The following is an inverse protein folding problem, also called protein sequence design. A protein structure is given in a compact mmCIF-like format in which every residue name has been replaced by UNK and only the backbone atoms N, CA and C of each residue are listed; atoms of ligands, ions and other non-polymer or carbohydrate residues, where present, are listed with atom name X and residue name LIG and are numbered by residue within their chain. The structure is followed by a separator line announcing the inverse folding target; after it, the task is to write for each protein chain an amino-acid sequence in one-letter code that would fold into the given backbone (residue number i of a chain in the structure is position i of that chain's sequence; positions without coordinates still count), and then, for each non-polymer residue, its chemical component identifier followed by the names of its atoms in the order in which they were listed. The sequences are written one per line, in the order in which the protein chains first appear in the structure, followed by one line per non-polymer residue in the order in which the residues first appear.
data_IF_822303903379
#
_entry.id   IF_822303903379
#
_cell.length_a   1.000
_cell.length_b   1.000
_cell.length_c   1.000
_cell.angle_alpha   90.00
_cell.angle_beta   90.00
_cell.angle_gamma   90.00
#
_symmetry.space_group_name_H-M   'P 1'
#
loop_
_entity.id
_entity.type
_entity.pdbx_description
1 polymer ?
#
# COMPACT_ATOMS: atom_id res chain seq x y z
N UNK A 1 15.99 -41.43 12.28
CA UNK A 1 15.26 -40.33 12.95
C UNK A 1 14.09 -40.39 13.48
N UNK A 2 13.55 -41.32 13.49
CA UNK A 2 12.00 -41.00 14.11
C UNK A 2 12.63 -42.05 15.34
N UNK A 3 12.79 -43.04 14.81
CA UNK A 3 13.07 -44.37 16.07
C UNK A 3 14.03 -44.01 16.96
N UNK A 4 14.84 -43.20 17.27
CA UNK A 4 15.37 -42.19 18.00
C UNK A 4 15.06 -41.02 18.14
N UNK A 5 13.99 -40.86 18.58
CA UNK A 5 13.08 -39.80 18.95
C UNK A 5 14.05 -38.57 20.04
N UNK A 6 14.76 -38.85 20.74
CA UNK A 6 15.28 -38.21 21.68
C UNK A 6 17.01 -37.35 21.61
N UNK A 7 17.10 -37.74 20.30
CA UNK A 7 18.51 -36.88 20.01
C UNK A 7 18.66 -37.80 17.62
N UNK A 8 19.24 -36.21 17.44
CA UNK A 8 19.50 -36.32 16.02
C UNK A 8 20.89 -36.79 15.90
N UNK A 9 21.94 -36.83 16.65
CA UNK A 9 23.50 -37.42 16.76
C UNK A 9 23.39 -38.81 16.11
N UNK A 10 22.32 -39.58 16.40
CA UNK A 10 22.58 -40.96 15.65
C UNK A 10 22.76 -40.54 13.96
N UNK A 11 21.52 -40.56 13.92
CA UNK A 11 21.52 -39.76 12.40
C UNK A 11 22.41 -38.96 11.48
N UNK A 12 23.04 -38.30 12.26
CA UNK A 12 24.38 -36.91 12.37
C UNK A 12 25.35 -38.09 11.88
N UNK A 13 25.70 -38.99 12.33
CA UNK A 13 27.05 -39.80 12.68
C UNK A 13 26.72 -40.72 11.61
N UNK A 14 25.62 -41.83 11.63
CA UNK A 14 25.56 -42.61 9.97
C UNK A 14 25.57 -41.92 8.65
N UNK A 15 24.97 -40.69 8.83
CA UNK A 15 25.12 -39.74 6.99
C UNK A 15 26.25 -39.12 7.10
N UNK A 16 27.19 -39.63 8.12
CA UNK A 16 28.10 -38.37 8.23
C UNK A 16 28.41 -36.62 8.17
N UNK A 17 27.32 -35.98 8.68
CA UNK A 17 26.72 -35.18 8.58
C UNK A 17 26.38 -34.24 9.86
N UNK A 18 26.97 -32.54 9.91
CA UNK A 18 26.85 -32.05 11.02
C UNK A 18 25.45 -31.45 11.68
N UNK A 19 24.89 -31.58 12.82
CA UNK A 19 23.73 -30.96 13.05
C UNK A 19 23.52 -29.90 13.16
N UNK A 20 22.90 -28.87 12.66
CA UNK A 20 22.83 -27.46 12.75
C UNK A 20 21.43 -27.09 13.63
N UNK A 21 22.39 -25.66 14.28
CA UNK A 21 21.56 -25.17 15.17
C UNK A 21 20.55 -23.62 14.41
N UNK A 22 19.36 -23.61 14.64
CA UNK A 22 18.98 -22.13 14.01
C UNK A 22 18.54 -21.40 14.84
N UNK A 23 18.54 -19.70 14.78
CA UNK A 23 18.34 -18.66 15.55
C UNK A 23 16.91 -18.98 15.75
N UNK A 24 16.08 -18.17 16.45
CA UNK A 24 14.72 -18.13 16.72
C UNK A 24 14.13 -17.83 15.04
N UNK A 25 13.16 -18.68 14.74
CA UNK A 25 12.15 -18.30 13.71
C UNK A 25 10.73 -18.67 13.66
N UNK A 26 9.99 -17.85 13.33
CA UNK A 26 8.82 -18.07 13.46
C UNK A 26 7.93 -19.10 12.19
N UNK A 27 6.99 -20.05 13.00
CA UNK A 27 6.21 -20.24 11.33
C UNK A 27 6.76 -19.80 10.09
N UNK A 28 6.51 -18.39 9.87
CA UNK A 28 6.19 -17.99 8.60
C UNK A 28 7.80 -17.83 7.86
N UNK A 29 8.96 -17.71 8.92
CA UNK A 29 9.78 -17.26 8.94
C UNK A 29 10.99 -18.42 7.99
N UNK A 30 10.49 -19.69 9.03
CA UNK A 30 10.91 -20.98 8.33
C UNK A 30 10.40 -21.93 7.03
N UNK A 31 9.45 -21.26 6.77
CA UNK A 31 8.70 -22.20 5.91
C UNK A 31 9.32 -21.24 4.86
N UNK A 32 9.80 -20.06 4.55
CA UNK A 32 10.13 -19.33 3.96
C UNK A 32 11.85 -19.86 3.32
N UNK A 33 12.36 -20.00 4.35
CA UNK A 33 14.07 -20.11 4.70
C UNK A 33 14.31 -22.04 4.16
N UNK A 34 13.39 -22.88 4.48
CA UNK A 34 13.64 -23.95 4.07
C UNK A 34 12.64 -24.51 3.09
N UNK A 35 12.01 -23.16 2.50
CA UNK A 35 11.13 -23.97 1.52
C UNK A 35 9.93 -24.39 1.72
N UNK A 36 9.53 -24.64 2.72
CA UNK A 36 8.86 -26.24 3.27
C UNK A 36 7.81 -25.90 4.06
N UNK A 37 6.53 -25.47 3.91
CA UNK A 37 5.48 -25.30 4.94
C UNK A 37 5.56 -26.99 5.52
N UNK A 38 5.42 -28.27 4.77
CA UNK A 38 5.46 -29.75 5.49
C UNK A 38 6.14 -29.70 6.79
N UNK A 39 7.68 -29.25 6.58
CA UNK A 39 8.78 -29.06 7.26
C UNK A 39 8.03 -28.67 9.13
N UNK A 40 7.87 -27.00 8.37
CA UNK A 40 7.32 -26.04 9.44
C UNK A 40 6.05 -26.81 9.78
N UNK A 41 5.16 -27.36 9.60
CA UNK A 41 3.82 -27.97 10.48
C UNK A 41 4.18 -29.32 11.05
N UNK A 42 5.38 -30.21 11.00
CA UNK A 42 5.22 -31.08 11.71
C UNK A 42 6.19 -30.49 13.08
N UNK A 43 7.31 -29.33 12.66
CA UNK A 43 7.87 -28.79 13.36
C UNK A 43 6.65 -27.92 14.86
N UNK A 44 5.99 -27.44 14.51
CA UNK A 44 5.17 -26.99 15.64
C UNK A 44 4.11 -28.01 15.73
N UNK A 45 3.87 -29.27 15.37
CA UNK A 45 2.71 -30.22 16.05
C UNK A 45 3.55 -29.92 17.80
N UNK A 46 2.47 -30.66 18.34
CA UNK A 46 2.57 -31.30 20.00
C UNK A 46 3.27 -32.12 20.32
N UNK A 47 3.74 -33.23 19.63
CA UNK A 47 5.11 -33.87 19.95
C UNK A 47 6.37 -33.25 19.91
N UNK A 48 6.33 -32.58 18.91
CA UNK A 48 7.85 -31.92 18.71
C UNK A 48 8.00 -30.91 20.00
N UNK A 49 6.98 -29.98 20.11
CA UNK A 49 6.73 -28.69 20.73
C UNK A 49 7.24 -29.16 22.76
N UNK A 50 5.84 -30.48 22.77
CA UNK A 50 5.89 -30.26 24.15
C UNK A 50 6.49 -31.64 24.40
N UNK A 51 6.40 -32.98 23.45
CA UNK A 51 7.59 -34.25 24.01
C UNK A 51 8.49 -33.74 23.59
N UNK A 52 9.23 -32.71 22.70
CA UNK A 52 10.93 -32.76 22.00
C UNK A 52 11.16 -34.04 21.70
N UNK A 53 9.95 -34.16 20.78
CA UNK A 53 10.48 -35.48 19.98
C UNK A 53 11.11 -35.01 18.21
N UNK A 54 11.92 -35.45 17.73
CA UNK A 54 12.29 -35.53 15.98
C UNK A 54 11.51 -35.64 15.38
N UNK A 55 11.25 -34.46 14.33
CA UNK A 55 10.55 -34.51 13.32
C UNK A 55 10.73 -36.41 11.95
N UNK A 56 9.76 -36.34 11.29
CA UNK A 56 10.16 -37.49 10.12
C UNK A 56 10.67 -36.49 9.63
N UNK A 57 11.58 -37.22 8.36
CA UNK A 57 12.28 -36.57 7.83
C UNK A 57 11.29 -36.39 6.14
N UNK A 58 11.83 -34.77 6.25
CA UNK A 58 10.95 -34.15 5.07
C UNK A 58 11.62 -33.56 3.65
N UNK A 59 11.13 -34.19 2.67
CA UNK A 59 12.14 -33.71 1.22
C UNK A 59 11.49 -32.05 1.29
N UNK A 60 12.83 -31.08 1.39
CA UNK A 60 12.55 -29.71 1.42
C UNK A 60 12.97 -29.03 -0.01
N UNK A 61 13.80 -29.88 -1.08
CA UNK A 61 14.38 -29.68 -2.20
C UNK A 61 14.37 -30.83 -2.88
N UNK A 62 14.61 -31.37 -4.21
CA UNK A 62 15.12 -32.43 -4.96
C UNK A 62 16.79 -33.57 -4.13
N UNK A 63 16.31 -33.85 -3.86
CA UNK A 63 17.45 -34.77 -3.06
C UNK A 63 17.71 -34.46 -1.57
N UNK A 64 17.02 -33.31 -1.36
CA UNK A 64 17.79 -33.03 0.19
C UNK A 64 16.20 -33.03 1.25
N UNK A 65 16.56 -33.97 2.01
CA UNK A 65 15.50 -34.45 3.17
C UNK A 65 16.45 -33.51 4.53
N UNK A 66 15.57 -33.33 4.92
CA UNK A 66 15.28 -32.82 6.53
C UNK A 66 14.36 -33.02 7.54
N UNK A 67 14.90 -33.47 9.16
CA UNK A 67 14.47 -33.52 10.37
C UNK A 67 15.03 -32.51 11.03
N UNK A 68 14.03 -32.16 11.64
CA UNK A 68 13.96 -31.34 12.96
C UNK A 68 13.78 -31.71 14.44
N UNK A 69 14.43 -30.90 15.29
CA UNK A 69 14.35 -30.85 16.50
C UNK A 69 13.92 -29.61 17.53
N UNK A 70 12.88 -29.28 18.32
CA UNK A 70 13.13 -28.45 18.68
C UNK A 70 13.51 -27.97 20.44
N UNK A 71 14.44 -27.66 20.40
CA UNK A 71 15.67 -27.31 21.30
C UNK A 71 14.45 -26.14 22.49
N UNK A 72 14.19 -24.66 22.16
CA UNK A 72 13.54 -23.86 22.53
C UNK A 72 12.30 -23.52 21.98
N UNK A 73 10.82 -23.26 22.89
CA UNK A 73 10.06 -22.66 22.09
C UNK A 73 9.30 -21.28 23.17
N UNK A 74 8.93 -20.52 22.23
CA UNK A 74 8.44 -19.20 23.16
C UNK A 74 6.96 -19.01 22.03
N UNK A 75 5.59 -19.80 23.01
CA UNK A 75 4.68 -19.19 22.75
C UNK A 75 4.13 -17.75 21.94
N UNK A 76 3.77 -17.67 20.83
CA UNK A 76 2.69 -16.26 20.35
C UNK A 76 2.12 -15.65 21.43
N UNK A 77 2.65 -14.60 22.18
CA UNK A 77 2.31 -13.75 22.94
C UNK A 77 1.85 -12.48 22.21
N UNK A 78 0.72 -11.38 22.50
CA UNK A 78 0.58 -10.14 22.49
C UNK A 78 1.77 -9.59 22.77
N UNK A 79 2.43 -8.84 21.97
CA UNK A 79 3.28 -8.28 22.00
C UNK A 79 3.10 -7.21 22.90
N UNK A 80 4.83 -6.90 24.06
CA UNK A 80 4.22 -5.73 25.36
C UNK A 80 3.99 -4.69 24.73
N UNK A 81 2.98 -3.66 25.87
CA UNK A 81 2.98 -2.35 25.12
C UNK A 81 4.52 -1.59 25.14
N UNK A 82 5.62 -1.95 26.02
CA UNK A 82 6.69 -1.33 25.74
C UNK A 82 7.51 -1.67 24.44
N UNK A 83 7.37 -2.71 24.03
CA UNK A 83 7.85 -3.26 22.63
C UNK A 83 7.05 -2.77 21.24
N UNK A 84 5.94 -1.95 21.73
CA UNK A 84 5.08 -1.44 20.57
C UNK A 84 5.02 0.15 20.58
N UNK A 85 5.25 0.70 22.22
CA UNK A 85 5.04 1.83 22.36
C UNK A 85 5.69 2.78 21.08
N UNK A 86 6.63 2.73 20.60
CA UNK A 86 7.82 3.59 19.51
C UNK A 86 6.85 3.66 18.18
N UNK A 87 6.32 2.51 17.78
CA UNK A 87 5.65 2.56 16.50
C UNK A 87 3.89 3.13 16.52
N UNK A 88 3.48 2.80 17.92
CA UNK A 88 2.31 3.70 18.44
C UNK A 88 2.68 5.19 18.14
N UNK A 89 3.02 5.58 18.90
CA UNK A 89 4.02 7.46 19.17
C UNK A 89 4.23 7.88 17.39
N UNK A 90 4.52 6.86 17.19
CA UNK A 90 5.22 7.81 15.58
C UNK A 90 3.89 7.41 14.73
N UNK A 91 2.80 6.36 15.16
CA UNK A 91 1.75 6.66 14.21
C UNK A 91 1.43 7.39 14.58
N UNK A 92 1.12 8.19 15.70
CA UNK A 92 -0.14 8.88 16.50
C UNK A 92 0.79 10.44 16.20
N UNK A 93 1.61 10.42 16.03
CA UNK A 93 2.37 11.62 16.06
C UNK A 93 2.30 12.10 14.13
N UNK A 94 2.38 11.34 13.60
CA UNK A 94 2.02 11.19 11.96
C UNK A 94 0.74 11.85 11.33
N UNK A 95 -0.10 11.17 12.54
CA UNK A 95 -1.66 11.08 12.38
C UNK A 95 -1.89 12.62 12.57
N UNK A 96 -1.56 13.27 14.01
CA UNK A 96 -1.96 14.00 14.67
C UNK A 96 -1.45 15.47 13.62
N UNK A 97 -0.25 15.15 12.80
CA UNK A 97 0.14 16.03 11.99
C UNK A 97 -0.41 16.13 10.93
N UNK A 98 -0.80 15.33 10.31
CA UNK A 98 -2.01 15.01 8.99
C UNK A 98 -3.28 15.91 9.47
N UNK A 99 -3.47 16.06 10.58
CA UNK A 99 -4.91 16.51 11.27
C UNK A 99 -4.53 17.76 11.04
N UNK A 100 -3.49 18.16 11.81
CA UNK A 100 -3.28 19.94 11.89
C UNK A 100 -2.56 20.60 10.17
N UNK A 101 -2.05 19.95 9.53
CA UNK A 101 -1.73 20.20 8.07
C UNK A 101 -2.80 20.34 7.63
N UNK A 102 -4.77 19.73 7.79
CA UNK A 102 -5.25 19.78 7.20
C UNK A 102 -6.27 21.17 7.40
N UNK A 103 -6.21 21.09 8.72
CA UNK A 103 -6.82 21.75 9.61
C UNK A 103 -6.18 23.43 9.36
N UNK A 104 -5.09 23.87 9.36
CA UNK A 104 -4.54 24.84 8.59
C UNK A 104 -4.12 24.99 7.28
N UNK A 105 -4.43 24.08 6.36
CA UNK A 105 -4.80 24.47 5.09
C UNK A 105 -6.10 24.90 4.40
N UNK A 106 -6.92 24.19 5.36
CA UNK A 106 -8.69 24.34 4.79
C UNK A 106 -8.68 26.10 5.42
N UNK A 107 -8.28 26.28 6.94
CA UNK A 107 -7.97 27.89 7.15
C UNK A 107 -7.11 28.95 6.13
N UNK A 108 -6.37 28.64 6.00
CA UNK A 108 -5.45 28.97 4.93
C UNK A 108 -6.40 29.57 3.17
N UNK A 109 -6.76 28.22 3.27
CA UNK A 109 -7.30 28.39 1.99
C UNK A 109 -8.68 29.61 1.81
N UNK A 110 -9.65 29.09 3.03
CA UNK A 110 -11.17 30.82 3.55
C UNK A 110 -10.14 31.47 4.02
N UNK A 111 -9.04 32.23 3.95
CA UNK A 111 -8.65 33.35 4.10
C UNK A 111 -7.71 33.72 2.87
N UNK A 112 -7.24 32.69 1.68
CA UNK A 112 -6.59 33.35 0.47
C UNK A 112 -8.00 33.59 0.01
N UNK A 113 -9.50 32.78 -0.15
CA UNK A 113 -10.25 33.32 -0.92
C UNK A 113 -10.81 34.36 -0.16
N UNK A 114 -10.92 34.64 0.88
CA UNK A 114 -11.51 36.02 1.15
C UNK A 114 -10.58 37.42 1.12
N UNK A 115 -9.43 36.95 0.21
CA UNK A 115 -8.28 37.93 -0.51
C UNK A 115 -7.31 38.70 0.83
N UNK A 116 -7.28 37.89 2.31
CA UNK A 116 -6.29 37.86 3.07
C UNK A 116 -4.95 37.36 2.43
N UNK A 117 -4.19 38.45 3.36
CA UNK A 117 -2.45 37.61 3.00
C UNK A 117 -2.18 36.83 4.24
N UNK A 118 -2.02 35.09 3.81
CA UNK A 118 -1.75 33.80 5.09
C UNK A 118 -0.29 33.97 5.01
N UNK A 119 0.43 34.18 6.39
CA UNK A 119 1.83 34.10 6.36
C UNK A 119 2.33 32.64 6.48
N UNK A 120 3.91 32.22 6.26
CA UNK A 120 4.05 31.09 6.51
C UNK A 120 3.83 29.96 5.17
N UNK A 121 2.83 30.48 4.01
CA UNK A 121 3.27 29.76 2.78
C UNK A 121 4.15 30.18 1.59
N UNK A 122 5.43 29.28 1.41
CA UNK A 122 5.83 29.26 0.45
C UNK A 122 5.56 28.72 -0.82
N UNK A 123 5.11 29.97 -1.79
CA UNK A 123 4.29 29.56 -3.21
C UNK A 123 5.73 29.21 -4.10
N UNK A 124 5.47 28.08 -4.71
CA UNK A 124 6.46 27.98 -5.88
C UNK A 124 6.65 29.15 -6.70
N UNK A 125 7.68 28.89 -7.63
CA UNK A 125 7.39 30.02 -9.13
C UNK A 125 6.74 29.23 -9.78
N UNK A 126 6.05 30.34 -10.65
CA UNK A 126 4.92 29.92 -11.23
C UNK A 126 4.93 29.60 -12.39
N UNK A 127 3.94 28.86 -12.61
CA UNK A 127 4.83 27.42 -14.33
C UNK A 127 3.78 27.79 -14.81
N UNK A 128 3.86 26.82 -16.21
CA UNK A 128 2.26 27.15 -17.06
C UNK A 128 2.71 25.68 -17.43
N UNK A 129 1.56 24.78 -17.28
CA UNK A 129 1.10 23.57 -17.35
C UNK A 129 -0.38 23.20 -18.23
N UNK A 130 -0.12 22.25 -19.20
CA UNK A 130 -1.10 21.83 -20.46
C UNK A 130 -0.92 20.32 -19.32
N UNK A 131 -2.65 19.85 -19.94
CA UNK A 131 -2.46 18.46 -20.06
C UNK A 131 -1.50 16.89 -20.20
N UNK A 132 -0.92 17.39 -20.99
CA UNK A 132 0.52 16.98 -21.66
C UNK A 132 1.86 17.06 -20.58
N UNK A 133 2.17 18.23 -20.23
CA UNK A 133 3.37 18.93 -19.84
C UNK A 133 3.01 19.56 -18.09
N UNK A 134 3.41 18.64 -17.04
CA UNK A 134 3.12 18.86 -15.49
C UNK A 134 4.24 20.29 -15.10
N UNK A 135 5.23 20.03 -15.69
CA UNK A 135 6.55 21.27 -15.66
C UNK A 135 7.15 21.22 -14.00
N UNK A 136 7.11 20.24 -13.70
CA UNK A 136 7.33 19.32 -12.06
C UNK A 136 6.36 19.54 -11.35
N UNK A 137 5.12 19.62 -11.49
CA UNK A 137 4.01 19.33 -11.02
C UNK A 137 3.63 18.01 -10.81
N UNK A 138 3.20 17.50 -9.26
CA UNK A 138 2.44 16.34 -9.03
C UNK A 138 1.63 16.40 -9.65
N UNK A 139 1.12 14.81 -10.14
CA UNK A 139 -0.36 14.04 -10.38
C UNK A 139 -1.60 14.63 -9.66
N UNK A 140 -1.36 14.74 -8.18
CA UNK A 140 -1.95 15.19 -7.70
C UNK A 140 -2.74 17.09 -8.02
N UNK A 141 -1.60 17.51 -7.87
CA UNK A 141 -1.97 19.04 -8.41
C UNK A 141 -2.60 18.87 -9.95
N UNK A 142 -1.75 18.14 -10.46
CA UNK A 142 -2.25 18.38 -12.24
C UNK A 142 -3.65 17.94 -12.40
N UNK A 143 -4.40 16.65 -11.60
CA UNK A 143 -5.34 16.22 -11.76
C UNK A 143 -6.92 17.25 -10.99
N UNK A 144 -6.46 18.13 -10.34
CA UNK A 144 -7.16 19.29 -9.44
C UNK A 144 -6.81 20.69 -9.96
N UNK A 145 -5.76 21.07 -10.74
CA UNK A 145 -5.29 22.15 -11.64
C UNK A 145 -6.73 22.85 -12.45
N UNK A 146 -6.94 21.85 -13.06
CA UNK A 146 -7.61 21.92 -14.15
C UNK A 146 -9.25 21.95 -14.05
N UNK A 147 -9.99 21.72 -12.45
CA UNK A 147 -11.08 21.60 -12.20
C UNK A 147 -11.22 22.70 -11.12
N UNK A 148 -10.35 23.55 -11.05
CA UNK A 148 -10.45 24.87 -10.73
C UNK A 148 -11.76 25.83 -11.52
N UNK A 149 -12.44 26.71 -10.99
CA UNK A 149 -12.86 27.87 -11.66
C UNK A 149 -12.10 29.04 -11.72
N UNK A 150 -12.30 28.62 -12.97
CA UNK A 150 -11.04 30.13 -13.33
C UNK A 150 -11.44 31.61 -13.41
N UNK A 151 -13.25 31.69 -13.08
CA UNK A 151 -13.95 32.31 -13.96
C UNK A 151 -13.67 33.95 -12.42
N UNK A 152 -13.20 33.65 -12.00
CA UNK A 152 -12.05 34.75 -10.53
C UNK A 152 -11.01 34.19 -10.65
N UNK A 153 -9.79 34.72 -10.92
CA UNK A 153 -8.52 35.21 -10.82
C UNK A 153 -8.19 36.29 -9.76
N UNK A 154 -7.10 35.76 -8.91
CA UNK A 154 -6.43 34.65 -8.71
C UNK A 154 -7.41 33.65 -7.74
N UNK A 155 -7.42 32.40 -8.85
CA UNK A 155 -8.43 31.23 -8.06
C UNK A 155 -7.68 30.45 -7.04
N UNK A 156 -8.47 29.75 -5.76
CA UNK A 156 -7.76 29.00 -4.75
C UNK A 156 -8.27 27.46 -4.98
N UNK A 157 -7.37 26.42 -4.41
CA UNK A 157 -7.55 25.26 -4.53
C UNK A 157 -6.98 25.05 -3.43
N UNK A 158 -7.22 23.70 -2.33
CA UNK A 158 -6.74 23.21 -1.67
C UNK A 158 -7.40 21.62 -1.81
N UNK A 159 -6.63 20.63 -1.41
CA UNK A 159 -6.27 19.38 -1.61
C UNK A 159 -5.90 18.62 -0.39
N UNK A 160 -6.24 17.80 0.70
CA UNK A 160 -5.81 16.98 1.06
C UNK A 160 -5.16 15.73 0.67
N UNK A 161 -4.15 15.68 0.83
CA UNK A 161 -3.14 14.39 0.48
C UNK A 161 -2.59 13.28 2.53
N UNK A 162 -3.56 12.60 1.67
CA UNK A 162 -3.24 11.50 3.40
C UNK A 162 -1.71 11.09 3.97
N UNK A 163 -0.80 11.14 2.51
CA UNK A 163 0.33 10.89 2.89
C UNK A 163 1.14 12.10 2.99
N UNK A 164 1.00 13.40 2.57
CA UNK A 164 2.00 14.28 2.25
C UNK A 164 1.35 15.78 2.99
N UNK A 165 0.12 15.96 3.52
CA UNK A 165 -0.26 16.19 4.32
C UNK A 165 -1.25 17.95 2.97
N UNK A 166 -1.28 18.57 3.26
CA UNK A 166 -2.34 20.07 2.17
C UNK A 166 -1.94 20.34 1.14
N UNK A 167 -2.37 20.48 0.08
CA UNK A 167 -1.89 20.96 -1.07
C UNK A 167 -2.91 22.13 -1.10
N UNK A 168 -1.83 23.65 -1.65
CA UNK A 168 -2.49 24.75 -1.91
C UNK A 168 -1.78 25.13 -3.31
N UNK A 169 -3.28 25.53 -3.99
CA UNK A 169 -3.02 25.50 -5.94
C UNK A 169 -3.40 27.24 -5.81
N UNK A 170 -2.57 27.86 -6.42
CA UNK A 170 -3.07 29.17 -7.10
C UNK A 170 -2.84 29.22 -8.41
N UNK A 171 -4.13 29.85 -8.94
CA UNK A 171 -4.34 29.75 -10.57
C UNK A 171 -4.26 31.06 -10.48
N UNK A 172 -3.31 31.78 -11.50
CA UNK A 172 -2.90 33.38 -11.44
C UNK A 172 -3.70 33.60 -12.85
N UNK A 173 -3.51 32.47 -13.73
CA UNK A 173 -3.84 33.28 -15.07
C UNK A 173 -4.52 31.11 -16.19
N UNK A 174 -5.73 31.77 -16.96
CA UNK A 174 -5.82 30.44 -18.36
C UNK A 174 -5.32 31.06 -19.35
N UNK A 175 -5.22 30.41 -19.99
CA UNK A 175 -4.62 30.83 -21.39
C UNK A 175 -5.37 29.57 -22.09
N UNK A 176 -6.41 30.07 -22.69
CA UNK A 176 -6.89 29.07 -23.51
C UNK A 176 -6.67 29.23 -25.23
N UNK A 177 -5.69 29.96 -25.94
CA UNK A 177 -5.45 30.21 -27.13
C UNK A 177 -4.74 28.82 -27.27
N UNK A 178 -5.71 27.64 -28.16
CA UNK A 178 -4.71 27.17 -29.00
C UNK A 178 -3.48 27.94 -30.14
N UNK A 179 -2.46 27.09 -30.31
CA UNK A 179 -2.01 27.34 -30.93
C UNK A 179 -2.26 27.35 -32.60
N UNK A 180 -2.32 27.82 -33.14
CA UNK A 180 -2.35 28.00 -34.84
C UNK A 180 -2.66 26.53 -35.69
N UNK A 181 -2.28 25.77 -34.72
CA UNK A 181 -1.41 24.32 -35.45
C UNK A 181 -2.41 23.60 -35.76
N UNK A 182 -2.74 23.40 -37.00
CA UNK A 182 -3.99 22.07 -37.33
C UNK A 182 -3.94 20.94 -36.85
N UNK A 183 -3.18 20.52 -36.47
CA UNK A 183 -2.47 19.22 -36.10
C UNK A 183 -2.64 19.37 -34.17
N UNK A 184 -2.81 19.68 -33.80
CA UNK A 184 -3.11 20.39 -32.52
C UNK A 184 -4.40 20.27 -32.34
N UNK A 185 -5.31 21.23 -33.10
CA UNK A 185 -7.04 20.90 -33.19
C UNK A 185 -7.21 20.14 -33.30
N UNK A 186 -6.78 18.92 -34.75
CA UNK A 186 -7.43 17.71 -34.53
C UNK A 186 -7.00 16.67 -33.45
N UNK A 187 -5.95 17.04 -33.08
CA UNK A 187 -5.66 15.91 -31.64
C UNK A 187 -6.82 16.72 -30.60
N UNK A 188 -6.70 17.82 -30.58
CA UNK A 188 -7.78 18.12 -29.01
C UNK A 188 -9.29 17.62 -29.79
N UNK A 189 -9.98 17.91 -30.96
CA UNK A 189 -11.21 17.38 -30.93
C UNK A 189 -11.09 16.18 -30.85
N UNK A 190 -10.30 15.05 -31.30
CA UNK A 190 -10.33 13.39 -30.79
C UNK A 190 -10.20 13.13 -29.31
N UNK A 191 -8.89 13.78 -28.46
CA UNK A 191 -9.27 14.22 -26.91
C UNK A 191 -10.34 14.63 -26.75
N UNK A 192 -11.63 15.38 -26.65
CA UNK A 192 -12.21 15.75 -26.33
C UNK A 192 -13.96 14.45 -26.79
N UNK A 193 -13.50 14.09 -28.03
CA UNK A 193 -14.64 13.22 -28.03
C UNK A 193 -14.37 11.51 -27.48
N UNK A 194 -13.09 11.69 -27.53
CA UNK A 194 -12.66 10.41 -26.48
C UNK A 194 -12.97 10.47 -24.70
N UNK A 195 -13.30 11.89 -24.23
CA UNK A 195 -13.49 12.09 -23.02
C UNK A 195 -15.15 12.27 -22.64
N UNK A 196 -15.78 12.69 -24.10
CA UNK A 196 -17.12 12.25 -23.83
C UNK A 196 -17.67 11.54 -24.18
N UNK A 197 -17.12 10.36 -24.82
CA UNK A 197 -17.59 9.06 -24.62
C UNK A 197 -16.93 8.46 -23.72
N UNK A 198 -16.21 8.78 -22.91
CA UNK A 198 -15.78 8.23 -21.58
C UNK A 198 -17.23 8.74 -20.54
N UNK A 199 -17.43 9.84 -20.39
CA UNK A 199 -18.10 10.57 -19.67
C UNK A 199 -19.69 9.84 -19.88
N UNK A 200 -19.83 9.39 -21.13
CA UNK A 200 -21.26 9.34 -21.34
C UNK A 200 -21.70 7.74 -20.83
N UNK A 201 -20.12 6.96 -21.59
CA UNK A 201 -19.93 5.57 -20.85
C UNK A 201 -20.27 5.22 -19.69
N UNK A 202 -19.62 6.29 -18.61
CA UNK A 202 -19.87 6.45 -17.22
C UNK A 202 -21.37 6.36 -16.78
N UNK A 203 -21.86 7.57 -17.42
CA UNK A 203 -23.21 7.99 -16.72
C UNK A 203 -24.21 7.22 -17.20
N UNK A 204 -24.18 6.51 -18.40
CA UNK A 204 -25.32 5.07 -18.67
C UNK A 204 -24.89 4.38 -17.98
N UNK A 205 -23.80 3.77 -17.47
CA UNK A 205 -23.56 2.11 -16.73
C UNK A 205 -24.08 3.26 -15.17
N UNK A 206 -24.14 4.50 -14.97
CA UNK A 206 -24.68 4.83 -13.86
C UNK A 206 -25.97 5.03 -13.44
N UNK A 207 -26.61 5.09 -14.76
CA UNK A 207 -28.34 4.96 -14.72
C UNK A 207 -28.46 3.54 -14.76
N UNK A 208 -27.76 2.68 -15.31
CA UNK A 208 -28.46 1.60 -15.69
C UNK A 208 -28.40 0.58 -14.16
N UNK A 209 -27.26 1.13 -13.68
CA UNK A 209 -26.92 0.63 -11.96
C UNK A 209 -28.20 1.12 -10.77
N UNK A 210 -28.38 2.26 -11.36
CA UNK A 210 -29.65 3.26 -10.62
C UNK A 210 -31.11 2.52 -11.01
N UNK A 211 -30.97 2.38 -12.24
CA UNK A 211 -32.63 1.71 -12.92
C UNK A 211 -32.57 -0.07 -12.30
N UNK A 212 -31.82 -1.05 -11.54
CA UNK A 212 -31.74 -2.20 -11.74
C UNK A 212 -31.35 -3.01 -10.49
N UNK A 213 -32.01 -3.27 -9.53
CA UNK A 213 -31.62 -4.03 -8.32
C UNK A 213 -30.91 -4.70 -8.48
N UNK A 214 -29.13 -4.98 -8.49
CA UNK A 214 -27.89 -5.48 -8.44
C UNK A 214 -28.30 -6.29 -7.13
N UNK A 215 -28.21 -7.46 -6.91
CA UNK A 215 -27.37 -8.28 -5.94
C UNK A 215 -26.05 -8.71 -6.04
N UNK A 216 -25.28 -8.26 -5.09
CA UNK A 216 -23.89 -8.82 -4.78
C UNK A 216 -23.86 -9.43 -3.92
N UNK A 217 -23.57 -10.82 -4.44
CA UNK A 217 -23.31 -11.86 -2.97
C UNK A 217 -21.37 -11.93 -2.92
N UNK A 218 -21.11 -11.02 -2.03
CA UNK A 218 -19.87 -10.35 -1.44
C UNK A 218 -18.57 -11.87 -0.84
N UNK A 219 -19.38 -13.04 -0.62
CA UNK A 219 -19.26 -14.43 -0.43
C UNK A 219 -18.37 -15.06 -1.10
N UNK A 220 -18.95 -14.97 -2.27
CA UNK A 220 -18.60 -15.70 -4.22
C UNK A 220 -17.27 -14.86 -4.56
N UNK A 221 -16.77 -13.51 -4.18
CA UNK A 221 -15.99 -12.50 -4.63
C UNK A 221 -14.63 -12.51 -3.71
N UNK A 222 -14.95 -12.97 -2.59
CA UNK A 222 -13.16 -12.91 -1.93
C UNK A 222 -12.98 -14.53 -1.39
N UNK A 223 -13.35 -15.75 -2.72
CA UNK A 223 -12.89 -16.99 -2.60
C UNK A 223 -11.62 -17.51 -3.26
N UNK A 224 -11.13 -15.80 -4.16
CA UNK A 224 -10.14 -16.28 -5.06
C UNK A 224 -8.28 -15.59 -4.46
N UNK A 225 -8.26 -15.12 -3.42
CA UNK A 225 -7.43 -14.03 -2.53
C UNK A 225 -6.68 -15.41 -1.60
N UNK A 226 -7.55 -16.75 -1.17
CA UNK A 226 -6.96 -17.52 -0.23
C UNK A 226 -6.28 -18.74 -0.57
N UNK A 227 -5.68 -19.21 -1.74
CA UNK A 227 -4.84 -19.67 -2.06
C UNK A 227 -4.23 -19.40 -3.43
N UNK A 228 -2.60 -19.21 -2.75
CA UNK A 228 -1.64 -18.93 -3.72
C UNK A 228 -0.72 -18.83 -2.59
#
# INVERSE_FOLDING_TARGET
VYEQSTSLQPAADAFHVPVQKSEWLSYADGAKFFKSDKLMTLVFTDEVLKDKRNTEAVEVSSNTLVAARVVDYKPSAPRSFDEVKAGIEDFLKIEKATKLAIDKGTTALADLKAGKAVTGIDWINSVVVDRKNAQGLTDLTMSNVFKIDASKLPAYAGVADSKKGYLLIKVTGVQSKLTDDEAAKKAALVDLRTALAAEYGSAYLGALKADKKIYVNSRLMMSDNAAQ
#
